data_IF_791093411188
#
_entry.id   IF_791093411188
#
_cell.length_a   1.000
_cell.length_b   1.000
_cell.length_c   1.000
_cell.angle_alpha   90.00
_cell.angle_beta   90.00
_cell.angle_gamma   90.00
#
_symmetry.space_group_name_H-M   'P 1'
#
loop_
_entity.id
_entity.type
_entity.pdbx_description
1 polymer ?
#
# COMPACT_ATOMS: atom_id res chain seq x y z
N UNK A 1 -11.34 -0.65 21.59
CA UNK A 1 -10.68 -1.78 20.90
C UNK A 1 -9.68 -1.19 19.82
N UNK A 2 -8.24 -1.36 20.03
CA UNK A 2 -7.28 -0.28 18.85
C UNK A 2 -7.53 -1.85 18.02
N UNK A 3 -8.11 -1.68 16.98
CA UNK A 3 -8.02 -2.72 15.87
C UNK A 3 -6.29 -2.46 15.15
N UNK A 4 -5.80 -3.75 14.93
CA UNK A 4 -4.27 -3.35 14.17
C UNK A 4 -4.58 -2.83 12.57
N UNK A 5 -4.55 -1.67 12.28
CA UNK A 5 -4.41 -1.40 10.53
C UNK A 5 -4.12 -2.44 9.36
N UNK A 6 -4.50 -2.53 8.88
CA UNK A 6 -4.55 -3.67 7.75
C UNK A 6 -3.84 -3.49 6.33
N UNK A 7 -2.40 -3.91 6.59
CA UNK A 7 -1.92 -3.41 5.46
C UNK A 7 -1.94 -4.22 4.07
N UNK A 8 -2.13 -3.86 2.81
CA UNK A 8 -2.02 -4.88 1.61
C UNK A 8 -0.16 -3.96 1.20
N UNK A 9 0.47 -4.55 0.51
CA UNK A 9 1.01 -4.32 -0.37
C UNK A 9 1.55 -4.98 -1.55
N UNK A 10 1.44 -3.79 -2.73
CA UNK A 10 1.91 -4.69 -4.27
C UNK A 10 2.73 -3.98 -5.10
N UNK A 11 3.73 -4.64 -5.79
CA UNK A 11 5.07 -4.20 -6.41
C UNK A 11 4.48 -4.63 -8.14
N UNK A 12 4.93 -4.19 -9.18
CA UNK A 12 5.36 -4.82 -9.89
C UNK A 12 6.39 -6.43 -10.47
N UNK A 13 6.70 -6.40 -9.37
CA UNK A 13 7.95 -7.63 -9.32
C UNK A 13 7.83 -8.23 -8.26
N UNK A 14 8.51 -9.76 -8.17
CA UNK A 14 7.97 -10.34 -7.03
C UNK A 14 8.97 -9.92 -5.84
N UNK A 15 10.58 -9.95 -6.49
CA UNK A 15 11.26 -9.13 -5.79
C UNK A 15 11.29 -8.24 -4.89
N UNK A 16 10.57 -6.94 -5.77
CA UNK A 16 10.34 -5.35 -5.33
C UNK A 16 9.44 -5.60 -4.34
N UNK A 17 8.32 -6.77 -4.51
CA UNK A 17 7.35 -6.87 -2.99
C UNK A 17 7.71 -7.54 -1.91
N UNK A 18 8.89 -8.28 -1.93
CA UNK A 18 9.81 -8.81 -0.96
C UNK A 18 10.25 -7.49 -0.31
N UNK A 19 10.91 -6.86 -1.05
CA UNK A 19 11.90 -5.63 -0.39
C UNK A 19 10.44 -4.71 0.26
N UNK A 20 9.17 -4.40 -0.66
CA UNK A 20 8.16 -3.61 -0.20
C UNK A 20 7.34 -4.40 1.72
N UNK A 21 7.64 -5.47 1.37
CA UNK A 21 6.57 -6.07 2.61
C UNK A 21 8.08 -6.17 3.43
N UNK A 22 9.42 -6.35 3.38
CA UNK A 22 10.14 -6.07 4.81
C UNK A 22 10.45 -4.75 4.88
N UNK A 23 10.21 -3.61 4.26
CA UNK A 23 10.23 -2.37 4.77
C UNK A 23 8.41 -2.34 5.86
N UNK A 24 7.84 -2.24 5.41
CA UNK A 24 6.23 -2.54 5.57
C UNK A 24 6.50 -3.15 6.95
N UNK A 25 6.86 -4.62 7.29
CA UNK A 25 6.73 -5.01 8.83
C UNK A 25 6.75 -4.14 9.86
N UNK A 26 5.76 -3.83 10.93
CA UNK A 26 5.62 -3.03 11.78
C UNK A 26 4.92 -3.85 13.05
N UNK A 27 5.12 -3.67 14.27
CA UNK A 27 4.04 -4.06 15.43
C UNK A 27 2.75 -3.34 15.37
N UNK A 28 2.72 -2.36 14.80
CA UNK A 28 1.19 -1.41 14.52
C UNK A 28 0.40 -1.70 13.68
N UNK A 29 0.81 -3.02 12.93
CA UNK A 29 0.07 -3.03 11.60
C UNK A 29 0.25 -4.45 11.75
N UNK A 30 -0.98 -4.91 10.62
CA UNK A 30 -0.93 -6.48 10.03
C UNK A 30 -0.71 -6.21 8.38
N UNK A 31 0.47 -7.21 8.40
CA UNK A 31 0.21 -7.35 6.86
C UNK A 31 -0.80 -8.14 5.93
N UNK A 32 -1.54 -7.78 5.56
CA UNK A 32 -2.53 -9.25 4.76
C UNK A 32 -2.72 -9.64 3.66
N UNK A 33 -1.86 -8.77 3.32
CA UNK A 33 -1.17 -9.63 1.67
C UNK A 33 -0.07 -9.15 0.82
N UNK A 34 -0.43 -9.64 0.09
CA UNK A 34 0.77 -8.84 -1.76
C UNK A 34 0.69 -9.50 -3.12
N UNK A 35 0.60 -8.57 -3.89
CA UNK A 35 -0.03 -8.60 -5.25
C UNK A 35 1.16 -7.98 -5.95
N UNK A 36 1.62 -9.04 -7.26
CA UNK A 36 2.46 -8.75 -8.25
C UNK A 36 1.62 -7.91 -9.31
N UNK A 37 0.58 -8.08 -9.66
CA UNK A 37 -0.14 -7.42 -10.48
C UNK A 37 -1.65 -6.69 -10.07
N UNK A 38 -2.43 -6.32 -11.03
CA UNK A 38 -3.19 -5.37 -10.75
C UNK A 38 -4.63 -6.03 -10.23
N UNK A 39 -4.85 -7.16 -10.61
CA UNK A 39 -6.17 -7.94 -10.99
C UNK A 39 -6.24 -8.74 -9.57
N UNK A 40 -4.55 -9.08 -9.08
CA UNK A 40 -4.74 -9.61 -7.53
C UNK A 40 -4.80 -8.64 -6.76
N UNK A 41 -4.31 -7.64 -7.26
CA UNK A 41 -4.22 -6.57 -5.90
C UNK A 41 -5.74 -5.99 -5.80
N UNK A 42 -6.56 -6.13 -6.53
CA UNK A 42 -8.23 -5.53 -6.77
C UNK A 42 -8.84 -6.90 -5.74
N UNK A 43 -8.31 -8.06 -6.25
CA UNK A 43 -9.14 -9.27 -5.51
C UNK A 43 -8.93 -8.98 -4.45
N UNK A 44 -7.56 -9.01 -3.75
CA UNK A 44 -6.90 -9.11 -1.99
C UNK A 44 -7.83 -7.65 -1.56
N UNK A 45 -7.65 -7.01 -2.01
CA UNK A 45 -8.41 -5.70 -1.39
C UNK A 45 -9.79 -5.36 -1.18
N UNK A 46 -10.52 -6.01 -1.97
CA UNK A 46 -11.82 -6.43 -1.98
C UNK A 46 -12.05 -7.45 -0.95
N UNK A 47 -11.44 -8.60 -0.52
CA UNK A 47 -11.62 -9.70 0.01
C UNK A 47 -10.90 -9.36 1.73
N UNK A 48 -9.81 -8.75 1.39
CA UNK A 48 -8.74 -8.69 3.06
C UNK A 48 -9.54 -7.27 3.80
N UNK A 49 -10.03 -6.32 2.51
CA UNK A 49 -10.56 -5.16 2.86
C UNK A 49 -9.17 -4.18 3.86
N UNK A 50 -8.34 -4.71 3.12
CA UNK A 50 -6.89 -3.64 3.93
C UNK A 50 -7.74 -2.01 4.09
N UNK A 51 -6.91 -1.53 5.30
CA UNK A 51 -7.19 0.10 5.66
C UNK A 51 -6.42 0.74 4.53
N UNK A 52 -4.93 0.43 4.63
CA UNK A 52 -3.84 0.88 3.77
C UNK A 52 -3.38 -0.22 2.12
N UNK A 53 -3.15 0.66 1.37
CA UNK A 53 -2.84 -0.18 0.22
C UNK A 53 -1.46 0.49 -0.09
N UNK A 54 -0.55 -0.14 0.10
CA UNK A 54 0.77 0.26 -0.61
C UNK A 54 1.38 -0.24 -1.97
N UNK A 55 1.74 0.57 -2.84
CA UNK A 55 1.52 0.57 -4.36
C UNK A 55 3.20 0.48 -5.12
N UNK A 56 4.12 0.39 -5.28
CA UNK A 56 5.38 0.23 -5.92
C UNK A 56 4.96 -0.01 -7.66
N UNK A 57 5.44 0.66 -8.35
CA UNK A 57 5.72 0.60 -9.40
C UNK A 57 4.82 -0.47 -10.56
N UNK A 58 3.50 -0.32 -9.86
CA UNK A 58 2.72 -0.58 -10.82
C UNK A 58 1.44 0.21 -11.73
N UNK A 59 1.77 1.38 -11.37
CA UNK A 59 1.13 2.48 -12.00
C UNK A 59 -0.27 2.45 -11.82
N UNK A 60 -1.17 3.62 -13.33
CA UNK A 60 -2.09 4.49 -12.51
C UNK A 60 -3.40 3.26 -12.59
N UNK A 61 -2.98 2.42 -13.01
CA UNK A 61 -4.11 1.40 -13.15
C UNK A 61 -4.49 0.28 -11.91
N UNK A 62 -3.14 0.15 -10.80
CA UNK A 62 -3.58 -0.28 -9.86
C UNK A 62 -4.17 0.94 -8.59
N UNK A 63 -3.82 1.86 -8.83
CA UNK A 63 -4.96 2.85 -8.21
C UNK A 63 -6.07 2.66 -8.35
N UNK A 64 -6.74 3.05 -9.86
CA UNK A 64 -8.19 2.96 -10.02
C UNK A 64 -8.95 0.71 -9.47
N UNK A 65 -7.85 0.16 -9.55
CA UNK A 65 -8.11 -0.76 -9.66
C UNK A 65 -8.84 -1.43 -7.66
N UNK A 66 -8.04 -0.69 -7.03
CA UNK A 66 -7.96 -0.60 -5.45
C UNK A 66 -9.02 0.74 -5.20
N UNK A 67 -9.36 2.17 -5.69
CA UNK A 67 -10.36 2.59 -6.00
C UNK A 67 -11.62 1.94 -5.83
N UNK A 68 -12.14 0.93 -6.80
CA UNK A 68 -13.61 0.53 -6.96
C UNK A 68 -13.37 -0.81 -6.40
N UNK A 69 -12.50 -1.45 -5.95
CA UNK A 69 -11.97 -2.81 -4.97
C UNK A 69 -12.31 -2.44 -3.54
N UNK A 70 -11.95 -1.64 -2.67
CA UNK A 70 -11.94 -0.90 -1.81
C UNK A 70 -12.41 1.06 -1.68
N UNK A 71 -13.16 0.87 -1.73
CA UNK A 71 -13.40 2.35 -1.95
C UNK A 71 -13.18 3.12 -0.36
N UNK A 72 -12.39 3.96 -0.17
CA UNK A 72 -11.70 5.16 1.41
C UNK A 72 -10.80 3.92 1.82
N UNK A 73 -9.91 2.87 1.30
CA UNK A 73 -8.74 2.56 1.42
C UNK A 73 -7.80 3.61 1.03
N UNK A 74 -6.57 4.00 2.10
CA UNK A 74 -5.56 4.58 2.47
C UNK A 74 -4.59 4.57 1.37
N UNK A 75 -4.50 4.97 0.42
CA UNK A 75 -3.15 4.48 -1.08
C UNK A 75 -1.73 5.16 -0.44
N UNK A 76 -1.14 4.84 -0.58
CA UNK A 76 0.81 4.93 -0.61
C UNK A 76 1.08 4.61 -1.87
N UNK A 77 1.70 5.71 -2.52
CA UNK A 77 2.52 5.26 -3.89
C UNK A 77 3.95 5.53 -3.41
N UNK A 78 4.98 4.41 -3.87
CA UNK A 78 6.38 4.43 -3.63
C UNK A 78 6.88 4.69 -5.03
N UNK A 79 7.72 5.66 -4.94
CA UNK A 79 8.28 6.17 -6.73
C UNK A 79 9.34 5.88 -6.31
N UNK A 80 10.33 4.89 -7.64
CA UNK A 80 11.38 5.15 -7.48
C UNK A 80 12.46 6.48 -7.52
N UNK A 81 13.19 6.81 -6.93
CA UNK A 81 13.94 8.21 -6.93
C UNK A 81 15.20 7.86 -8.25
N UNK A 82 14.71 8.58 -9.03
CA UNK A 82 16.24 8.67 -10.09
C UNK A 82 16.85 9.03 -9.48
N UNK A 83 18.17 8.18 -9.72
CA UNK A 83 19.73 8.68 -9.13
C UNK A 83 19.82 8.54 -8.23
N UNK A 84 19.08 7.93 -7.36
CA UNK A 84 19.54 7.52 -5.97
C UNK A 84 20.24 5.97 -5.48
N UNK A 85 22.19 6.36 -5.13
CA UNK A 85 22.61 5.06 -4.94
C UNK A 85 22.00 5.12 -3.22
N UNK A 86 20.95 5.22 -3.10
CA UNK A 86 20.13 5.28 -1.40
C UNK A 86 18.63 4.54 -2.32
N UNK A 87 18.28 3.44 -2.60
CA UNK A 87 17.52 2.66 -2.22
C UNK A 87 16.54 2.53 -0.90
N UNK A 88 17.54 3.49 -0.11
CA UNK A 88 17.19 3.10 1.32
C UNK A 88 16.07 4.45 1.48
N UNK A 89 16.11 5.36 0.80
CA UNK A 89 15.23 6.65 0.86
C UNK A 89 13.86 6.60 0.36
N UNK A 90 13.09 5.47 -0.05
CA UNK A 90 11.99 5.39 -0.32
C UNK A 90 11.14 4.31 1.05
N UNK A 91 11.55 3.88 1.77
CA UNK A 91 11.31 2.90 2.59
C UNK A 91 10.80 3.10 3.98
N UNK A 92 12.04 3.83 4.38
CA UNK A 92 12.10 4.28 5.76
C UNK A 92 10.58 5.08 5.88
N UNK A 93 10.22 5.94 4.80
CA UNK A 93 9.22 7.15 4.65
C UNK A 93 7.80 6.60 4.22
N UNK A 94 8.01 5.15 4.21
CA UNK A 94 6.86 4.14 3.74
C UNK A 94 6.04 4.55 5.16
N UNK A 95 7.11 3.95 6.03
CA UNK A 95 6.54 3.81 7.77
C UNK A 95 5.58 4.88 8.53
N UNK A 96 6.62 6.03 8.12
CA UNK A 96 6.45 7.88 8.45
C UNK A 96 4.44 7.85 7.33
N UNK A 97 4.71 7.89 6.13
CA UNK A 97 3.63 7.74 5.38
C UNK A 97 2.15 6.94 6.15
N UNK A 98 2.15 5.50 6.21
CA UNK A 98 1.21 4.61 6.96
C UNK A 98 1.13 5.63 8.37
N UNK A 99 1.56 5.85 9.03
CA UNK A 99 1.95 6.84 10.28
C UNK A 99 1.12 8.46 10.34
N UNK A 100 1.41 8.85 9.56
CA UNK A 100 1.07 10.73 9.07
C UNK A 100 0.00 11.00 8.24
N UNK A 101 -0.07 10.31 7.12
CA UNK A 101 -1.41 10.56 6.63
C UNK A 101 -2.73 11.02 7.01
N UNK A 102 -3.62 11.84 6.43
CA UNK A 102 -4.99 12.06 6.78
C UNK A 102 -5.79 10.49 6.71
N UNK A 103 -6.70 10.11 7.48
CA UNK A 103 -6.84 9.37 7.99
C UNK A 103 -7.98 8.92 6.44
N UNK A 104 -7.94 7.95 5.99
CA UNK A 104 -9.38 7.46 4.82
C UNK A 104 -10.53 8.00 5.19
N UNK A 105 -10.68 9.11 4.33
CA UNK A 105 -11.93 9.81 3.99
C UNK A 105 -13.19 9.08 4.34
N UNK A 106 -13.92 9.13 5.39
CA UNK A 106 -15.21 8.31 5.12
C UNK A 106 -15.86 9.36 4.20
N UNK A 107 -17.23 8.83 3.85
CA UNK A 107 -17.91 9.45 2.80
C UNK A 107 -17.91 11.01 2.90
N UNK A 108 -17.53 11.95 1.86
CA UNK A 108 -17.44 12.95 2.22
C UNK A 108 -19.16 13.13 1.14
N UNK A 109 -20.32 13.24 2.12
CA UNK A 109 -21.40 13.87 1.58
C UNK A 109 -21.19 15.36 1.76
N UNK A 110 -21.72 15.62 0.13
CA UNK A 110 -21.68 17.31 -0.33
C UNK A 110 -23.35 17.10 -0.72
#
# INVERSE_FOLDING_TARGET
MCRALKVLCAAGDPDRLAELKQAVVSPHWELVGGAVDVDELAAQAGEWAPDIVVIRDLGQAAVAGVEKARPGARLVLVHPAPGAEDEAAGLHLVRKAILNGPAPAGPVRT
#
